data_IF_563443907877
#
_entry.id   IF_563443907877
#
_cell.length_a   1.000
_cell.length_b   1.000
_cell.length_c   1.000
_cell.angle_alpha   90.00
_cell.angle_beta   90.00
_cell.angle_gamma   90.00
#
_symmetry.space_group_name_H-M   'P 1'
#
loop_
_entity.id
_entity.type
_entity.pdbx_description
1 polymer ?
#
# COMPACT_ATOMS: atom_id res chain seq x y z
N UNK A 1 -38.08 -0.67 48.57
CA UNK A 1 -37.68 0.96 48.35
C UNK A 1 -36.65 0.90 46.99
N UNK A 2 -37.29 2.01 46.20
CA UNK A 2 -37.10 1.68 44.54
C UNK A 2 -36.71 3.50 44.48
N UNK A 3 -35.25 3.11 43.95
CA UNK A 3 -34.85 4.55 43.52
C UNK A 3 -34.61 4.83 41.61
N UNK A 4 -35.36 5.55 41.43
CA UNK A 4 -35.91 5.98 39.97
C UNK A 4 -34.12 6.60 38.93
N UNK A 5 -33.98 6.18 37.96
CA UNK A 5 -33.37 6.55 36.60
C UNK A 5 -33.79 7.83 36.28
N UNK A 6 -32.49 8.56 36.25
CA UNK A 6 -32.11 10.26 36.25
C UNK A 6 -31.83 9.54 34.78
N UNK A 7 -32.44 10.17 33.67
CA UNK A 7 -32.19 10.65 31.71
C UNK A 7 -31.37 11.59 32.04
N UNK A 8 -29.81 11.25 31.76
CA UNK A 8 -29.25 12.11 31.50
C UNK A 8 -29.22 13.31 29.89
N UNK A 9 -29.78 14.03 30.22
CA UNK A 9 -29.85 15.46 28.91
C UNK A 9 -28.87 15.49 28.33
N UNK A 10 -28.66 14.95 26.79
CA UNK A 10 -27.38 15.35 26.40
C UNK A 10 -27.46 16.67 25.52
N UNK A 11 -26.99 17.98 26.15
CA UNK A 11 -27.02 18.99 24.84
C UNK A 11 -27.15 18.75 23.46
N UNK A 12 -27.45 19.33 22.40
CA UNK A 12 -27.54 18.99 20.85
C UNK A 12 -26.08 19.78 20.56
N UNK A 13 -25.13 19.21 19.97
CA UNK A 13 -24.09 19.77 19.57
C UNK A 13 -24.47 20.79 18.91
N UNK A 14 -23.72 22.05 18.69
CA UNK A 14 -23.94 23.39 18.40
C UNK A 14 -22.60 23.62 16.74
N UNK A 15 -23.27 23.38 15.97
CA UNK A 15 -22.67 23.84 14.52
C UNK A 15 -21.17 24.89 14.48
N UNK A 16 -20.87 25.50 15.46
CA UNK A 16 -19.82 26.52 15.46
C UNK A 16 -18.71 25.83 16.10
N UNK A 17 -19.20 24.17 16.73
CA UNK A 17 -17.75 23.51 17.30
C UNK A 17 -16.45 23.00 16.32
N UNK A 18 -16.70 23.60 15.19
CA UNK A 18 -15.88 22.91 14.10
C UNK A 18 -14.63 24.07 13.79
N UNK A 19 -14.27 25.10 14.45
CA UNK A 19 -13.29 25.86 14.89
C UNK A 19 -11.83 24.69 15.45
N UNK A 20 -11.60 23.85 14.91
CA UNK A 20 -10.53 22.94 15.01
C UNK A 20 -9.30 23.81 14.89
N UNK A 21 -8.70 24.56 16.03
CA UNK A 21 -7.52 24.75 16.53
C UNK A 21 -6.38 24.87 15.09
N UNK A 22 -6.40 26.18 14.66
CA UNK A 22 -4.86 26.20 14.17
C UNK A 22 -3.31 25.32 14.26
N UNK A 23 -3.17 24.09 14.08
CA UNK A 23 -1.99 23.62 14.53
C UNK A 23 -1.22 23.70 13.17
N UNK A 24 -0.20 24.71 13.76
CA UNK A 24 0.82 25.23 12.98
C UNK A 24 1.68 23.93 13.33
N UNK A 25 2.10 22.95 12.75
CA UNK A 25 2.69 22.14 12.81
C UNK A 25 3.43 22.06 11.50
N UNK A 26 4.51 21.90 11.19
CA UNK A 26 5.60 21.89 10.33
C UNK A 26 5.35 20.77 10.14
N UNK A 27 4.79 19.96 10.16
CA UNK A 27 5.11 18.16 9.34
C UNK A 27 4.31 18.35 8.44
N UNK A 28 5.16 18.49 6.78
CA UNK A 28 4.15 18.53 5.71
C UNK A 28 3.69 16.66 5.82
N UNK A 29 2.40 16.37 6.46
CA UNK A 29 1.79 15.63 6.34
C UNK A 29 1.67 15.04 4.73
N UNK A 30 2.56 13.98 4.61
CA UNK A 30 2.11 13.97 3.53
C UNK A 30 0.86 12.70 2.99
N UNK A 31 -0.45 13.34 2.39
CA UNK A 31 -1.46 12.45 2.38
C UNK A 31 -1.36 11.71 1.31
N UNK A 32 -2.00 10.01 0.84
CA UNK A 32 -1.98 9.33 0.23
C UNK A 32 -3.00 9.88 -1.15
N UNK A 33 -3.44 11.35 -1.20
CA UNK A 33 -4.37 11.70 -2.21
C UNK A 33 -3.46 12.82 -2.94
N UNK A 34 -2.46 13.50 -1.91
CA UNK A 34 -1.69 14.65 -3.08
C UNK A 34 -0.20 14.04 -2.25
N UNK A 35 0.30 12.83 -2.90
CA UNK A 35 1.58 12.15 -3.17
C UNK A 35 1.48 11.01 -4.15
N UNK A 36 3.18 11.07 -4.62
CA UNK A 36 3.72 10.17 -5.61
C UNK A 36 4.86 9.62 -5.02
N UNK A 37 4.81 8.35 -4.82
CA UNK A 37 5.83 6.81 -5.12
C UNK A 37 7.05 6.82 -6.09
N UNK A 38 7.73 7.73 -5.82
CA UNK A 38 8.69 7.02 -7.43
C UNK A 38 9.38 5.77 -6.89
N UNK A 39 10.06 5.02 -7.72
CA UNK A 39 10.77 3.96 -6.80
C UNK A 39 12.39 4.44 -7.26
N UNK A 40 12.39 4.37 -5.59
CA UNK A 40 14.41 4.51 -5.63
C UNK A 40 15.20 3.41 -5.82
N UNK A 41 14.91 2.49 -5.55
CA UNK A 41 15.50 1.47 -6.02
C UNK A 41 14.95 -0.27 -5.76
N UNK A 42 14.91 -0.93 -7.04
CA UNK A 42 14.22 -2.11 -6.97
C UNK A 42 15.09 -3.52 -7.45
N UNK A 43 15.41 -4.65 -6.51
CA UNK A 43 15.63 -6.11 -6.56
C UNK A 43 14.95 -6.53 -6.91
N UNK A 44 15.25 -7.63 -7.97
CA UNK A 44 14.81 -8.70 -8.48
C UNK A 44 16.20 -9.95 -8.37
N UNK A 45 14.83 -10.97 -7.35
CA UNK A 45 15.54 -12.51 -7.48
C UNK A 45 14.64 -13.56 -7.91
N UNK A 46 15.59 -13.50 -9.35
CA UNK A 46 14.69 -15.12 -9.76
C UNK A 46 14.96 -16.10 -9.38
N UNK A 47 14.40 -16.83 -8.60
CA UNK A 47 14.55 -18.21 -7.76
C UNK A 47 14.51 -19.61 -8.70
N UNK A 48 12.81 -19.50 -9.40
CA UNK A 48 12.81 -20.70 -10.84
C UNK A 48 12.31 -19.92 -11.53
N UNK A 49 12.27 -20.93 -13.12
CA UNK A 49 11.57 -20.66 -14.23
C UNK A 49 10.30 -20.86 -14.04
N UNK A 50 9.80 -20.18 -14.87
CA UNK A 50 7.87 -20.19 -14.82
C UNK A 50 7.52 -21.10 -15.26
N UNK A 51 6.79 -22.28 -15.03
CA UNK A 51 7.00 -23.60 -15.47
C UNK A 51 6.10 -23.21 -16.87
N UNK A 52 6.68 -23.77 -18.16
CA UNK A 52 6.22 -23.91 -19.27
C UNK A 52 5.12 -24.65 -19.67
N UNK A 53 5.10 -25.88 -19.47
CA UNK A 53 3.86 -26.66 -19.94
C UNK A 53 2.49 -26.44 -18.89
N UNK A 54 1.33 -26.81 -18.96
CA UNK A 54 0.81 -26.96 -18.31
C UNK A 54 0.78 -27.87 -17.10
N UNK A 55 0.37 -27.99 -15.72
CA UNK A 55 0.70 -28.89 -14.56
C UNK A 55 -0.44 -29.19 -14.41
N UNK A 56 -0.64 -30.54 -14.35
CA UNK A 56 -2.36 -30.62 -12.91
C UNK A 56 -1.77 -29.63 -11.49
N UNK A 57 -0.54 -29.47 -10.76
CA UNK A 57 -0.26 -28.80 -10.13
C UNK A 57 -0.21 -27.18 -10.45
N UNK A 58 0.15 -26.76 -11.13
CA UNK A 58 0.28 -25.26 -11.42
C UNK A 58 -0.33 -24.66 -12.51
N UNK A 59 -1.18 -23.69 -12.23
CA UNK A 59 -1.56 -22.53 -13.55
C UNK A 59 -0.85 -22.18 -14.74
N UNK A 60 -1.29 -21.92 -15.93
CA UNK A 60 -0.14 -21.95 -16.65
C UNK A 60 -0.49 -20.38 -17.03
N UNK A 61 -1.39 -19.57 -16.72
CA UNK A 61 -1.78 -17.72 -16.35
C UNK A 61 -2.07 -17.36 -15.35
N UNK A 62 -1.85 -17.86 -14.20
CA UNK A 62 -2.03 -17.40 -12.62
C UNK A 62 -0.73 -18.18 -12.20
N UNK A 63 -0.36 -16.63 -11.26
CA UNK A 63 0.67 -16.39 -10.15
C UNK A 63 -0.08 -16.34 -9.26
N UNK A 64 0.71 -16.94 -7.78
CA UNK A 64 0.12 -15.91 -6.84
C UNK A 64 1.35 -14.88 -6.03
N UNK A 65 0.34 -13.94 -5.59
CA UNK A 65 1.54 -12.35 -5.22
C UNK A 65 1.29 -12.44 -3.61
N UNK A 66 2.20 -12.60 -2.67
CA UNK A 66 2.46 -12.32 -1.50
C UNK A 66 3.30 -10.93 -1.31
N UNK A 67 2.70 -9.86 -0.65
CA UNK A 67 3.08 -8.93 -0.36
C UNK A 67 2.76 -8.11 0.78
N UNK A 68 4.55 -7.69 1.25
CA UNK A 68 4.67 -6.88 2.67
C UNK A 68 5.25 -5.97 2.52
N UNK A 69 4.46 -4.51 3.17
CA UNK A 69 4.80 -3.45 3.44
C UNK A 69 5.59 -3.33 4.98
N UNK A 70 6.90 -2.49 4.77
CA UNK A 70 7.45 -2.14 5.89
C UNK A 70 7.87 -0.49 5.68
N UNK A 71 7.69 -0.05 7.07
CA UNK A 71 7.67 1.32 7.44
C UNK A 71 7.61 2.33 6.55
N UNK A 72 6.97 3.21 6.80
CA UNK A 72 7.31 5.00 6.35
C UNK A 72 8.26 5.22 7.12
N UNK A 73 9.38 5.87 6.83
CA UNK A 73 10.55 6.12 8.22
C UNK A 73 10.33 7.70 7.75
N UNK A 74 9.92 8.43 8.67
CA UNK A 74 9.56 9.66 9.05
C UNK A 74 10.99 10.32 9.33
N UNK A 75 11.84 11.76 8.34
CA UNK A 75 11.15 12.73 7.77
C UNK A 75 11.09 12.63 6.34
N UNK A 76 11.47 11.10 5.93
CA UNK A 76 11.00 11.36 4.49
C UNK A 76 10.91 10.74 3.70
N UNK A 77 9.58 9.71 4.24
CA UNK A 77 8.98 9.09 3.37
C UNK A 77 9.15 7.91 2.85
N UNK A 78 10.17 7.28 3.58
CA UNK A 78 10.54 5.64 2.69
C UNK A 78 9.61 4.61 2.66
N UNK A 79 9.25 4.05 1.80
CA UNK A 79 8.45 2.96 1.91
C UNK A 79 9.07 1.48 1.32
N UNK A 80 9.26 0.64 1.86
CA UNK A 80 10.12 -0.93 1.80
C UNK A 80 8.58 -1.52 1.25
N UNK A 81 8.95 -2.42 0.33
CA UNK A 81 8.09 -2.95 -0.18
C UNK A 81 9.05 -4.38 -0.35
N UNK A 82 8.24 -5.62 0.34
CA UNK A 82 8.81 -6.58 -0.46
C UNK A 82 7.36 -7.80 -0.75
N UNK A 83 7.78 -8.70 -1.61
CA UNK A 83 6.74 -9.67 -2.82
C UNK A 83 7.95 -10.88 -3.25
N UNK A 84 6.51 -11.70 -2.93
CA UNK A 84 6.85 -13.02 -3.24
C UNK A 84 6.18 -13.54 -4.45
N UNK A 85 6.39 -13.78 -5.63
CA UNK A 85 5.96 -14.28 -6.39
C UNK A 85 6.17 -15.92 -6.89
N UNK A 86 5.06 -16.58 -6.36
CA UNK A 86 4.94 -17.50 -6.55
C UNK A 86 3.48 -18.58 -7.35
N UNK A 87 4.19 -20.17 -8.03
CA UNK A 87 3.12 -20.89 -8.66
C UNK A 87 1.91 -20.69 -7.96
N UNK A 88 0.82 -20.68 -9.24
CA UNK A 88 -0.38 -20.98 -8.45
C UNK A 88 -0.73 -22.70 -8.82
N UNK A 89 -1.77 -23.31 -7.90
CA UNK A 89 -2.52 -24.39 -8.13
C UNK A 89 -3.36 -24.44 -9.16
N UNK A 90 -4.10 -23.68 -9.22
CA UNK A 90 -4.96 -23.68 -10.48
C UNK A 90 -5.81 -22.10 -11.31
N UNK A 91 -6.31 -22.02 -12.20
CA UNK A 91 -6.38 -20.14 -12.26
C UNK A 91 -7.13 -19.97 -11.36
N UNK A 92 -7.53 -18.69 -11.75
CA UNK A 92 -8.27 -17.87 -10.68
C UNK A 92 -9.80 -17.63 -11.12
N UNK A 93 -10.70 -18.45 -9.97
CA UNK A 93 -12.24 -19.50 -10.42
C UNK A 93 -12.08 -20.48 -11.08
N UNK A 94 -11.17 -21.03 -10.67
CA UNK A 94 -11.23 -22.54 -11.18
C UNK A 94 -10.60 -23.70 -10.61
N UNK A 95 -10.35 -24.62 -10.76
CA UNK A 95 -9.88 -25.63 -10.07
C UNK A 95 -10.76 -26.01 -8.69
N UNK A 96 -10.41 -27.43 -8.24
CA UNK A 96 -10.54 -27.71 -7.16
C UNK A 96 -9.33 -27.45 -5.99
N UNK A 97 -9.84 -27.59 -4.14
CA UNK A 97 -8.68 -27.39 -3.35
C UNK A 97 -8.00 -29.11 -3.38
N UNK A 98 -6.99 -29.17 -3.81
CA UNK A 98 -6.13 -30.17 -3.21
C UNK A 98 -5.69 -30.05 -1.70
N UNK A 99 -5.83 -31.05 -1.25
CA UNK A 99 -5.08 -31.41 0.20
C UNK A 99 -3.46 -30.62 0.43
N UNK A 100 -2.81 -31.11 -1.06
CA UNK A 100 -1.34 -31.30 -1.07
C UNK A 100 -0.92 -30.13 -1.77
N UNK A 101 -1.74 -29.23 -2.05
CA UNK A 101 -1.59 -28.28 -2.69
C UNK A 101 -0.04 -27.48 -2.94
N UNK A 102 -0.20 -27.21 -1.67
CA UNK A 102 0.75 -26.01 -1.02
C UNK A 102 2.51 -26.52 -1.30
N UNK A 103 2.49 -28.54 -1.15
CA UNK A 103 3.49 -28.77 -1.16
C UNK A 103 4.25 -28.57 -2.47
N UNK A 104 3.65 -28.27 -3.75
CA UNK A 104 3.86 -28.33 -5.22
C UNK A 104 4.10 -26.98 -5.41
N UNK A 105 3.57 -26.12 -4.76
CA UNK A 105 4.10 -24.46 -5.09
C UNK A 105 5.75 -24.28 -5.08
N UNK A 106 5.91 -23.57 -5.95
CA UNK A 106 6.98 -22.93 -6.02
C UNK A 106 7.14 -21.22 -6.36
N UNK A 107 8.34 -20.97 -5.41
CA UNK A 107 8.57 -19.32 -5.32
C UNK A 107 9.12 -19.07 -6.25
N UNK A 108 9.20 -18.75 -7.50
CA UNK A 108 9.77 -17.82 -8.97
C UNK A 108 10.50 -17.07 -8.52
N UNK A 109 10.02 -15.76 -7.50
CA UNK A 109 10.97 -14.45 -8.07
C UNK A 109 10.47 -14.05 -6.69
N UNK A 110 11.64 -13.26 -5.82
CA UNK A 110 11.31 -12.32 -4.53
C UNK A 110 11.68 -11.20 -5.13
N UNK A 111 11.08 -9.81 -4.87
CA UNK A 111 11.50 -8.71 -4.87
C UNK A 111 11.82 -8.03 -3.93
N UNK A 112 12.40 -6.94 -3.64
CA UNK A 112 12.34 -5.43 -2.88
C UNK A 112 12.34 -4.28 -3.42
N UNK A 113 11.32 -3.31 -3.01
CA UNK A 113 11.11 -2.14 -3.91
C UNK A 113 11.13 -0.97 -2.51
N UNK A 114 12.31 0.05 -2.62
CA UNK A 114 12.29 1.01 -1.75
C UNK A 114 11.50 1.79 -2.55
N UNK A 115 10.57 2.89 -2.35
CA UNK A 115 9.77 3.86 -3.06
C UNK A 115 10.33 5.05 -1.61
N UNK A 116 9.94 6.80 -2.47
CA UNK A 116 9.65 7.25 -1.25
C UNK A 116 8.64 8.61 -1.61
N UNK A 117 8.02 8.55 -0.65
CA UNK A 117 6.92 9.23 -0.62
C UNK A 117 7.22 11.02 -0.63
N UNK A 118 6.32 11.28 -1.86
CA UNK A 118 6.99 13.07 -2.14
C UNK A 118 5.58 13.54 -2.29
N UNK A 119 5.30 14.49 -1.73
CA UNK A 119 4.59 15.75 -1.74
C UNK A 119 3.96 16.15 -3.43
N UNK A 120 3.23 16.23 -3.87
CA UNK A 120 2.94 16.75 -5.02
C UNK A 120 3.45 18.25 -5.43
N UNK A 121 3.23 19.39 -4.27
CA UNK A 121 3.55 20.60 -4.38
C UNK A 121 5.32 20.48 -4.11
N UNK A 122 6.10 19.40 -4.33
CA UNK A 122 7.32 19.99 -5.04
C UNK A 122 7.07 20.22 -5.96
N UNK A 123 5.72 19.10 -7.15
CA UNK A 123 6.14 19.74 -8.97
C UNK A 123 5.49 20.73 -8.68
N UNK A 124 4.37 21.17 -7.94
CA UNK A 124 3.96 22.42 -8.28
C UNK A 124 4.93 23.73 -8.08
N UNK A 125 5.47 23.62 -7.49
CA UNK A 125 6.08 24.33 -7.06
C UNK A 125 7.62 24.52 -8.24
N UNK A 126 8.25 23.08 -8.75
CA UNK A 126 9.01 23.59 -9.98
C UNK A 126 8.25 23.69 -11.30
N UNK A 127 7.21 23.65 -11.45
CA UNK A 127 6.23 24.54 -12.16
C UNK A 127 5.72 25.51 -12.13
N UNK A 128 5.87 26.91 -11.00
CA UNK A 128 5.40 28.03 -11.25
C UNK A 128 7.10 28.21 -11.01
N UNK A 129 8.28 27.69 -10.63
CA UNK A 129 9.12 28.25 -11.23
C UNK A 129 10.13 28.54 -12.93
N UNK A 130 9.29 27.69 -13.13
CA UNK A 130 9.52 26.93 -14.65
C UNK A 130 8.86 28.13 -15.90
N UNK A 131 7.57 28.39 -15.07
CA UNK A 131 6.61 29.71 -15.81
C UNK A 131 7.17 30.64 -15.58
N UNK A 132 7.71 31.33 -14.62
CA UNK A 132 8.36 32.34 -14.42
C UNK A 132 9.72 32.88 -15.19
N UNK A 133 10.38 31.82 -15.25
CA UNK A 133 11.29 32.11 -16.47
C UNK A 133 10.48 32.35 -18.19
N UNK A 134 10.11 33.65 -17.96
CA UNK A 134 9.88 34.03 -19.36
C UNK A 134 10.78 35.33 -19.21
N UNK A 135 11.38 35.32 -20.68
CA UNK A 135 12.72 36.60 -20.88
C UNK A 135 12.36 38.01 -20.40
#
# INVERSE_FOLDING_TARGET
MLRPEEEGNVPPCHPDDLKGDSIDSTHTSVTPKHSWAPTMVMTLEFKFPIPKQPSPDHSARTIAVFSSGRFINDPQGRHDTYVELWTAPSNISEGEVRPDWRESQRCLCVATQMALLVSMDVNIRKGNNAGGAKL
#
